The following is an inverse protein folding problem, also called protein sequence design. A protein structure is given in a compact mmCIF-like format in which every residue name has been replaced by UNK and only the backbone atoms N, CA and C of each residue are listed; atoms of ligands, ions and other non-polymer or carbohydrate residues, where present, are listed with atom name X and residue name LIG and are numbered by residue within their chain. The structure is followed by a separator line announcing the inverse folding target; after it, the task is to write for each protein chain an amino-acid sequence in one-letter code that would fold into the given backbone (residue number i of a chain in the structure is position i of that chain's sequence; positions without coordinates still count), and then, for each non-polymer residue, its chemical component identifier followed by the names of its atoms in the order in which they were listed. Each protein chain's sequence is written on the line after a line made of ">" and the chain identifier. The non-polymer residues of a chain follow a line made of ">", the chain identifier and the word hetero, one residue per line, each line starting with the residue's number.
data_IF_560561663281
#
_entry.id   IF_560561663281
#
_cell.length_a   1.000
_cell.length_b   1.000
_cell.length_c   1.000
_cell.angle_alpha   90.00
_cell.angle_beta   90.00
_cell.angle_gamma   90.00
#
_symmetry.space_group_name_H-M   'P 1'
#
loop_
_entity.id
_entity.type
_entity.pdbx_description
1 polymer ?
#
# COMPACT_ATOMS: atom_id res chain seq x y z
N UNK A 1 -1.24 -17.71 -36.06
CA UNK A 1 -1.73 -16.42 -36.42
C UNK A 1 -2.86 -15.81 -35.11
N UNK A 2 -3.12 -16.67 -34.33
CA UNK A 2 -3.37 -16.35 -32.77
C UNK A 2 -2.85 -14.92 -31.74
N UNK A 3 -1.02 -15.28 -31.98
CA UNK A 3 -0.44 -14.30 -31.87
C UNK A 3 -0.18 -12.87 -32.04
N UNK A 4 -0.18 -13.38 -33.92
CA UNK A 4 -0.23 -11.56 -34.62
C UNK A 4 -1.61 -11.05 -34.11
N UNK A 5 -2.46 -11.88 -34.05
CA UNK A 5 -3.69 -11.13 -34.00
C UNK A 5 -4.26 -10.67 -32.58
N UNK A 6 -3.55 -11.04 -31.53
CA UNK A 6 -3.50 -10.95 -29.96
C UNK A 6 -2.78 -9.33 -30.04
N UNK A 7 -1.02 -9.54 -30.63
CA UNK A 7 -0.23 -8.02 -30.96
C UNK A 7 -0.97 -7.30 -31.55
N UNK A 8 -2.08 -7.33 -32.77
CA UNK A 8 -2.71 -6.19 -33.09
C UNK A 8 -3.86 -5.70 -32.26
N UNK A 9 -4.56 -6.42 -31.82
CA UNK A 9 -5.30 -6.18 -30.50
C UNK A 9 -4.75 -4.94 -29.73
N UNK A 10 -3.81 -5.93 -28.81
CA UNK A 10 -2.98 -5.13 -27.54
C UNK A 10 -3.22 -3.87 -28.31
N UNK A 11 -2.18 -3.39 -29.37
CA UNK A 11 -1.48 -2.53 -30.19
C UNK A 11 -2.60 -1.26 -30.29
N UNK A 12 -3.55 -1.49 -31.00
CA UNK A 12 -4.62 -0.99 -31.39
C UNK A 12 -5.79 -0.33 -29.89
N UNK A 13 -5.88 -1.17 -29.22
CA UNK A 13 -5.95 -1.05 -27.35
C UNK A 13 -5.12 -0.09 -26.86
N UNK A 14 -3.83 -0.11 -26.47
CA UNK A 14 -2.95 0.49 -26.32
C UNK A 14 -3.07 2.21 -27.05
N UNK A 15 -2.83 2.19 -27.95
CA UNK A 15 -3.43 3.67 -29.04
C UNK A 15 -4.68 3.98 -28.85
N UNK A 16 -5.55 3.20 -28.81
CA UNK A 16 -7.09 3.95 -28.42
C UNK A 16 -6.57 4.70 -26.78
N UNK A 17 -6.44 3.78 -25.93
CA UNK A 17 -6.67 4.28 -24.60
C UNK A 17 -5.57 5.64 -24.25
N UNK A 18 -4.14 5.60 -25.04
CA UNK A 18 -3.27 6.33 -24.84
C UNK A 18 -4.07 7.55 -25.60
N UNK A 19 -4.54 7.70 -26.80
CA UNK A 19 -5.30 8.90 -27.47
C UNK A 19 -6.83 9.73 -26.14
N UNK A 20 -7.06 8.52 -25.78
CA UNK A 20 -8.29 9.36 -24.35
C UNK A 20 -7.86 9.26 -23.22
N UNK A 21 -6.73 8.95 -22.70
CA UNK A 21 -5.90 9.69 -21.56
C UNK A 21 -5.36 10.99 -22.35
N UNK A 22 -4.84 10.82 -23.60
CA UNK A 22 -4.34 12.03 -23.90
C UNK A 22 -5.42 13.44 -23.99
N UNK A 23 -6.64 13.16 -24.29
CA UNK A 23 -7.56 14.16 -24.03
C UNK A 23 -7.98 15.04 -22.39
N UNK A 24 -7.08 14.46 -21.63
CA UNK A 24 -7.27 15.16 -20.21
C UNK A 24 -5.74 15.53 -19.93
N UNK A 25 -5.06 14.79 -20.66
CA UNK A 25 -3.70 16.53 -20.71
C UNK A 25 -3.64 17.69 -21.34
N UNK A 26 -4.13 18.53 -20.40
CA UNK A 26 -5.36 20.14 -21.39
C UNK A 26 -3.86 20.87 -21.27
N UNK A 27 -2.32 20.35 -20.97
CA UNK A 27 -0.75 21.38 -21.31
C UNK A 27 -0.11 20.59 -22.31
N UNK A 28 -0.96 19.22 -22.53
CA UNK A 28 0.04 18.25 -23.79
C UNK A 28 1.77 17.59 -23.55
N UNK A 29 1.72 18.16 -22.20
CA UNK A 29 3.12 17.39 -21.58
C UNK A 29 3.17 15.63 -21.23
N UNK A 30 2.32 15.26 -21.49
CA UNK A 30 2.60 13.38 -21.72
C UNK A 30 2.37 13.75 -20.19
N UNK A 31 1.87 13.95 -19.42
CA UNK A 31 0.88 13.55 -17.78
C UNK A 31 -0.02 14.17 -17.47
N UNK A 32 -0.56 13.43 -16.18
CA UNK A 32 -1.99 13.38 -15.81
C UNK A 32 -1.80 13.54 -14.17
N UNK A 33 -2.75 15.08 -14.20
CA UNK A 33 -2.58 15.30 -12.33
C UNK A 33 -3.78 14.41 -12.28
N UNK A 34 -4.03 14.52 -11.15
CA UNK A 34 -5.09 13.74 -9.89
C UNK A 34 -6.40 14.19 -10.56
N UNK A 35 -6.72 14.93 -10.40
CA UNK A 35 -8.56 15.64 -11.26
C UNK A 35 -8.02 15.03 -13.14
N UNK A 36 -7.10 15.00 -13.71
CA UNK A 36 -7.45 14.71 -15.13
C UNK A 36 -7.56 13.09 -14.61
N UNK A 37 -6.88 12.16 -14.26
CA UNK A 37 -7.37 11.17 -14.05
C UNK A 37 -9.03 10.48 -13.21
N UNK A 38 -9.42 11.30 -12.35
CA UNK A 38 -10.48 11.57 -11.55
C UNK A 38 -12.09 12.06 -12.63
N UNK A 39 -11.68 13.20 -13.43
CA UNK A 39 -12.36 13.29 -14.77
C UNK A 39 -12.61 11.42 -15.78
N UNK A 40 -11.38 11.11 -15.95
CA UNK A 40 -11.33 10.06 -16.78
C UNK A 40 -11.92 9.01 -16.26
N UNK A 41 -12.00 8.68 -15.23
CA UNK A 41 -12.64 7.49 -13.99
C UNK A 41 -14.26 7.68 -14.21
N UNK A 42 -14.28 8.64 -13.99
CA UNK A 42 -15.56 9.59 -13.90
C UNK A 42 -16.59 9.13 -14.97
N UNK A 43 -16.01 9.25 -16.62
CA UNK A 43 -16.78 9.20 -17.71
C UNK A 43 -16.39 7.75 -17.78
N UNK A 44 -15.86 7.29 -17.54
CA UNK A 44 -15.66 5.68 -17.69
C UNK A 44 -17.00 4.69 -17.46
N UNK A 45 -16.62 5.02 -15.60
CA UNK A 45 -18.07 4.56 -14.61
C UNK A 45 -19.29 4.11 -15.69
N UNK A 46 -20.01 4.88 -16.36
CA UNK A 46 -20.86 3.92 -17.48
C UNK A 46 -20.90 3.08 -18.25
N UNK A 47 -19.75 2.88 -18.50
CA UNK A 47 -19.26 1.85 -19.90
C UNK A 47 -18.56 0.50 -18.97
N UNK A 48 -18.72 0.70 -17.60
CA UNK A 48 -18.19 -0.43 -16.85
C UNK A 48 -19.18 -1.33 -15.91
N UNK A 49 -19.63 -2.41 -16.90
CA UNK A 49 -21.18 -3.21 -16.21
C UNK A 49 -20.89 -3.64 -14.63
N UNK A 50 -19.93 -3.88 -14.80
CA UNK A 50 -19.71 -4.37 -13.44
C UNK A 50 -19.47 -3.46 -12.03
N UNK A 51 -19.66 -2.10 -12.49
CA UNK A 51 -19.97 -0.80 -12.11
C UNK A 51 -21.31 -0.04 -11.91
N UNK A 52 -22.59 -0.62 -12.99
CA UNK A 52 -23.82 -0.54 -13.39
C UNK A 52 -24.72 -0.20 -11.66
N UNK A 53 -24.71 -0.95 -10.73
CA UNK A 53 -25.14 -0.76 -9.95
C UNK A 53 -24.64 -0.27 -8.18
N UNK A 54 -23.30 0.90 -8.89
CA UNK A 54 -22.55 1.75 -8.04
C UNK A 54 -23.69 2.71 -7.71
N UNK A 55 -24.16 3.51 -6.63
CA UNK A 55 -24.65 4.45 -6.28
C UNK A 55 -23.81 5.92 -6.70
N UNK A 56 -24.62 6.87 -7.49
CA UNK A 56 -24.23 7.90 -7.41
C UNK A 56 -23.46 8.36 -6.04
N UNK A 57 -24.05 8.57 -4.83
CA UNK A 57 -23.34 9.03 -3.81
C UNK A 57 -22.31 8.68 -3.59
N UNK A 58 -21.83 7.42 -4.12
CA UNK A 58 -20.62 6.87 -3.19
C UNK A 58 -19.31 6.61 -4.71
N UNK A 59 -19.48 7.66 -5.41
CA UNK A 59 -19.05 8.12 -6.73
C UNK A 59 -17.52 8.60 -6.36
N UNK A 60 -17.72 10.05 -5.32
CA UNK A 60 -16.40 10.47 -5.08
C UNK A 60 -15.71 9.42 -4.45
N UNK A 61 -15.87 8.61 -3.32
CA UNK A 61 -15.00 7.89 -3.01
C UNK A 61 -14.61 6.45 -3.37
N UNK A 62 -15.41 6.31 -4.86
CA UNK A 62 -14.87 5.21 -6.07
C UNK A 62 -13.73 5.70 -6.69
N UNK A 63 -13.75 6.87 -7.12
CA UNK A 63 -12.80 7.41 -7.66
C UNK A 63 -11.89 7.86 -7.39
N UNK A 64 -12.07 8.57 -5.51
CA UNK A 64 -10.84 8.90 -4.96
C UNK A 64 -9.88 7.11 -4.89
N UNK A 65 -10.74 6.17 -4.58
CA UNK A 65 -9.90 4.95 -4.07
C UNK A 65 -9.24 4.38 -5.48
N UNK A 66 -10.12 4.50 -6.66
CA UNK A 66 -9.44 4.09 -7.99
C UNK A 66 -8.15 4.95 -8.24
N UNK A 67 -7.72 6.15 -8.45
CA UNK A 67 -7.02 7.30 -8.65
C UNK A 67 -5.70 7.38 -7.71
N UNK A 68 -5.82 7.05 -6.33
CA UNK A 68 -5.17 6.91 -5.30
C UNK A 68 -3.99 5.60 -5.36
N UNK A 69 -4.23 4.47 -6.42
CA UNK A 69 -3.53 3.53 -6.54
C UNK A 69 -2.71 3.85 -7.74
N UNK A 70 -2.45 4.46 -8.45
CA UNK A 70 -1.56 4.78 -9.50
C UNK A 70 -0.89 6.13 -8.77
N UNK A 71 -1.18 7.20 -8.41
CA UNK A 71 -0.17 7.88 -7.43
C UNK A 71 0.55 7.56 -6.73
N UNK A 72 0.25 6.80 -5.98
CA UNK A 72 0.65 5.85 -4.90
C UNK A 72 1.88 5.08 -5.82
N UNK A 73 2.19 4.63 -6.54
CA UNK A 73 2.63 3.80 -6.99
C UNK A 73 3.57 4.44 -8.32
N UNK A 74 2.90 5.23 -9.42
CA UNK A 74 3.63 6.30 -10.51
C UNK A 74 4.39 7.58 -9.84
N UNK A 75 4.25 7.56 -8.88
CA UNK A 75 4.70 9.13 -8.85
C UNK A 75 4.83 9.01 -7.05
N UNK A 76 6.00 8.56 -6.85
CA UNK A 76 6.77 7.64 -5.29
C UNK A 76 7.46 9.36 -4.92
N UNK A 77 7.62 10.43 -5.38
CA UNK A 77 8.24 11.65 -4.88
C UNK A 77 7.09 12.66 -4.73
N UNK A 78 5.58 12.55 -4.93
CA UNK A 78 4.54 12.63 -4.72
C UNK A 78 4.39 14.81 -5.38
N UNK A 79 5.14 14.28 -6.83
CA UNK A 79 5.26 15.55 -7.65
C UNK A 79 3.77 15.88 -8.45
N UNK A 80 2.52 14.96 -7.68
CA UNK A 80 1.41 15.50 -8.07
C UNK A 80 0.65 15.09 -9.41
N UNK A 81 1.60 14.33 -9.93
CA UNK A 81 1.74 14.28 -11.78
C UNK A 81 2.02 12.85 -11.71
N UNK A 82 1.47 12.12 -12.74
CA UNK A 82 1.66 10.68 -13.48
C UNK A 82 1.99 10.65 -15.24
N UNK A 83 3.12 10.34 -15.49
CA UNK A 83 3.39 10.09 -16.76
C UNK A 83 1.86 8.98 -17.67
N UNK A 84 1.47 9.73 -18.64
CA UNK A 84 0.69 8.80 -19.43
C UNK A 84 1.05 7.35 -19.89
N UNK A 85 2.58 7.37 -20.22
CA UNK A 85 3.28 6.34 -20.23
C UNK A 85 3.06 5.10 -19.52
N UNK A 86 3.34 5.60 -18.23
CA UNK A 86 3.84 4.74 -17.00
C UNK A 86 2.39 4.22 -16.42
N UNK A 87 0.92 4.57 -16.77
CA UNK A 87 -0.39 4.29 -16.33
C UNK A 87 -0.23 3.70 -17.14
N UNK A 88 -0.09 3.62 -19.04
CA UNK A 88 -0.39 2.46 -19.67
C UNK A 88 0.60 0.96 -19.06
N UNK A 89 1.77 1.43 -18.76
CA UNK A 89 2.53 0.38 -19.05
C UNK A 89 2.69 -0.48 -17.29
N UNK A 90 1.74 -0.07 -16.43
CA UNK A 90 1.74 -0.86 -15.22
C UNK A 90 0.44 -1.66 -14.57
N UNK A 91 -0.70 -1.74 -15.86
CA UNK A 91 -1.79 -2.85 -16.21
C UNK A 91 -3.07 -2.50 -15.11
N UNK A 92 -2.82 -1.22 -14.49
CA UNK A 92 -4.04 -1.16 -13.62
C UNK A 92 -5.05 -0.38 -14.64
N UNK A 93 -4.88 -0.13 -15.98
CA UNK A 93 -5.99 -0.28 -16.71
C UNK A 93 -6.84 -1.09 -17.36
N UNK A 94 -5.32 -2.24 -17.11
CA UNK A 94 -5.82 -3.91 -17.08
C UNK A 94 -7.32 -4.31 -16.29
N UNK A 95 -6.80 -3.93 -15.10
CA UNK A 95 -7.44 -4.61 -14.54
C UNK A 95 -8.81 -3.68 -13.99
N UNK A 96 -8.26 -2.33 -14.89
CA UNK A 96 -10.01 -1.14 -14.80
C UNK A 96 -11.02 -1.93 -15.94
N UNK A 97 -10.07 -2.08 -16.61
CA UNK A 97 -10.81 -2.27 -17.85
C UNK A 97 -11.90 -4.13 -17.88
N UNK A 98 -11.07 -4.67 -17.42
CA UNK A 98 -11.40 -6.36 -17.06
C UNK A 98 -12.87 -6.05 -16.32
N UNK A 99 -13.32 -4.67 -15.79
CA UNK A 99 -14.89 -4.49 -15.72
C UNK A 99 -16.00 -4.38 -16.46
N UNK A 100 -15.43 -4.24 -17.93
CA UNK A 100 -16.38 -4.63 -18.83
C UNK A 100 -16.83 -6.22 -19.04
N UNK A 101 -15.76 -7.28 -18.51
CA UNK A 101 -16.51 -8.35 -18.75
C UNK A 101 -17.59 -8.65 -17.88
N UNK A 102 -19.00 -8.95 -18.62
CA UNK A 102 -20.26 -9.65 -18.06
C UNK A 102 -19.92 -10.42 -17.16
N UNK A 103 -19.13 -11.77 -18.01
CA UNK A 103 -18.82 -13.21 -17.26
C UNK A 103 -17.62 -12.94 -16.25
N UNK A 104 -16.51 -12.00 -15.81
CA UNK A 104 -15.85 -12.00 -14.73
C UNK A 104 -16.54 -12.85 -13.34
N UNK A 105 -15.58 -13.35 -12.96
CA UNK A 105 -16.19 -14.25 -11.38
C UNK A 105 -15.66 -13.29 -10.29
N UNK A 106 -17.00 -13.51 -9.35
CA UNK A 106 -16.64 -12.87 -8.56
C UNK A 106 -15.17 -12.85 -7.42
N UNK A 107 -14.70 -13.73 -7.20
CA UNK A 107 -13.51 -14.79 -6.72
C UNK A 107 -12.30 -13.08 -7.44
N UNK A 108 -12.65 -12.91 -9.02
CA UNK A 108 -11.49 -11.92 -9.85
C UNK A 108 -12.33 -10.62 -9.19
N UNK A 109 -13.09 -10.16 -9.27
CA UNK A 109 -14.03 -9.21 -8.41
C UNK A 109 -13.47 -8.75 -7.54
N UNK A 110 -13.27 -9.65 -6.20
CA UNK A 110 -12.82 -9.18 -4.88
C UNK A 110 -10.83 -8.99 -4.84
N UNK A 111 -10.41 -9.55 -5.87
CA UNK A 111 -9.34 -9.57 -5.88
C UNK A 111 -9.09 -8.08 -6.77
N UNK A 112 -9.46 -7.59 -7.42
CA UNK A 112 -9.63 -6.35 -8.52
C UNK A 112 -9.50 -5.36 -7.87
N UNK A 113 -8.86 -3.98 -7.02
CA UNK A 113 -8.49 -2.98 -6.89
C UNK A 113 -9.89 -2.25 -7.31
N UNK A 114 -9.88 -1.83 -8.25
CA UNK A 114 -10.84 -1.15 -9.54
C UNK A 114 -12.48 -1.62 -9.35
N UNK A 115 -12.57 -2.80 -8.37
CA UNK A 115 -14.22 -3.21 -8.23
C UNK A 115 -14.90 -2.49 -7.47
N UNK A 116 -16.15 -2.69 -7.67
CA UNK A 116 -16.77 -1.64 -6.67
C UNK A 116 -17.24 -2.75 -5.08
N UNK A 117 -16.93 -3.97 -5.27
CA UNK A 117 -16.36 -4.54 -4.27
C UNK A 117 -15.28 -3.87 -3.25
N UNK A 118 -14.07 -3.98 -3.92
CA UNK A 118 -12.81 -3.43 -3.30
C UNK A 118 -13.41 -2.29 -2.80
N UNK A 119 -13.45 -1.32 -3.69
CA UNK A 119 -13.85 0.07 -2.72
C UNK A 119 -14.89 -0.12 -1.88
N UNK A 120 -16.08 -0.81 -2.01
CA UNK A 120 -17.04 -0.76 -0.93
C UNK A 120 -16.22 -1.60 0.53
N UNK A 121 -15.40 -2.02 0.10
CA UNK A 121 -14.60 -2.91 1.40
C UNK A 121 -13.91 -2.18 2.14
N UNK A 122 -13.16 -1.37 1.27
CA UNK A 122 -12.15 -0.18 2.17
C UNK A 122 -12.63 0.84 2.52
N UNK A 123 -13.54 1.14 1.92
CA UNK A 123 -14.89 2.62 2.48
C UNK A 123 -15.50 1.72 4.14
N UNK A 124 -16.25 0.67 3.89
CA UNK A 124 -16.72 0.35 5.07
C UNK A 124 -16.06 -0.02 5.75
N UNK A 125 -14.49 -0.45 5.31
CA UNK A 125 -13.43 -0.29 6.91
C UNK A 125 -12.78 0.92 7.59
N UNK A 126 -12.71 1.90 6.88
CA UNK A 126 -12.86 3.38 6.88
C UNK A 126 -14.11 3.71 7.83
N UNK A 127 -15.63 3.55 7.73
CA UNK A 127 -16.37 3.89 8.53
C UNK A 127 -16.40 3.02 9.45
N UNK A 128 -15.82 2.06 9.94
CA UNK A 128 -15.99 1.17 10.95
C UNK A 128 -14.89 1.73 12.22
N UNK A 129 -13.79 2.27 11.84
CA UNK A 129 -12.94 2.91 12.30
C UNK A 129 -13.36 4.01 13.04
N UNK A 130 -14.41 4.92 12.17
CA UNK A 130 -14.45 6.49 12.54
C UNK A 130 -15.49 5.89 13.13
N UNK A 131 -15.48 5.85 14.93
CA UNK A 131 -16.42 5.83 15.83
C UNK A 131 -17.77 6.92 16.51
N UNK A 132 -16.84 8.10 16.30
CA UNK A 132 -17.59 9.30 16.68
C UNK A 132 -17.92 9.81 15.15
N UNK A 133 -17.88 9.32 14.24
CA UNK A 133 -18.90 9.46 12.31
C UNK A 133 -18.40 10.97 12.30
N UNK A 134 -17.29 11.79 12.41
CA UNK A 134 -17.04 12.91 12.36
C UNK A 134 -16.47 12.79 10.71
N UNK A 135 -16.30 11.65 9.94
CA UNK A 135 -15.65 11.21 8.86
C UNK A 135 -13.91 11.20 8.44
N UNK A 136 -13.21 11.59 9.56
CA UNK A 136 -11.65 11.88 9.52
C UNK A 136 -11.24 11.09 10.86
N UNK A 137 -9.82 10.11 10.43
CA UNK A 137 -9.56 9.50 11.60
C UNK A 137 -8.50 9.77 12.47
N UNK A 138 -8.79 9.66 13.88
CA UNK A 138 -7.81 9.76 14.88
C UNK A 138 -6.96 8.76 15.03
N UNK A 139 -5.60 9.04 15.90
CA UNK A 139 -4.96 8.03 16.04
C UNK A 139 -5.32 7.07 16.95
N UNK A 140 -6.22 6.94 17.53
CA UNK A 140 -6.93 5.78 18.09
C UNK A 140 -7.63 5.22 17.68
N UNK A 141 -8.44 5.65 16.89
CA UNK A 141 -9.70 5.11 15.91
C UNK A 141 -8.54 4.00 14.50
N UNK A 142 -7.12 4.47 14.26
CA UNK A 142 -6.61 4.09 13.17
C UNK A 142 -5.87 2.68 13.83
N UNK A 143 -5.84 3.11 15.32
CA UNK A 143 -4.56 1.89 15.80
C UNK A 143 -5.92 0.43 15.60
N UNK A 144 -6.92 0.25 15.43
CA UNK A 144 -7.49 -0.46 15.36
C UNK A 144 -7.71 -1.29 14.04
N UNK A 145 -6.76 -0.64 13.13
CA UNK A 145 -6.72 -1.12 11.63
C UNK A 145 -6.59 -2.93 11.98
N UNK A 146 -7.18 -3.35 10.71
CA UNK A 146 -6.58 -4.35 10.99
C UNK A 146 -6.85 -5.59 11.74
N UNK A 147 -6.16 -6.23 12.43
CA UNK A 147 -6.61 -7.28 13.82
C UNK A 147 -5.95 -6.06 14.93
N UNK A 148 -5.79 -4.60 15.14
CA UNK A 148 -5.46 -3.79 15.65
C UNK A 148 -4.23 -3.87 16.93
N UNK A 149 -3.16 -4.82 15.75
CA UNK A 149 -1.75 -5.16 16.51
C UNK A 149 -0.62 -4.35 15.86
N UNK A 150 -1.13 -3.62 14.97
CA UNK A 150 0.18 -2.16 14.73
C UNK A 150 0.41 -1.40 15.72
N UNK A 151 1.91 -1.32 16.06
CA UNK A 151 2.29 -0.79 17.62
C UNK A 151 1.88 0.47 17.17
N UNK A 152 1.93 1.37 19.12
CA UNK A 152 1.49 2.19 18.82
C UNK A 152 2.91 3.73 18.66
N UNK A 153 3.60 2.93 18.57
CA UNK A 153 4.83 3.35 17.97
C UNK A 153 4.88 3.96 16.46
N UNK A 154 4.16 3.01 15.65
CA UNK A 154 4.15 2.68 14.12
C UNK A 154 2.85 4.01 13.70
N UNK A 155 1.68 3.68 14.62
CA UNK A 155 0.95 4.31 14.44
C UNK A 155 1.55 6.27 14.52
N UNK A 156 2.00 6.52 15.80
CA UNK A 156 2.74 7.77 15.77
C UNK A 156 3.51 8.57 14.77
N UNK A 157 4.15 7.42 13.95
CA UNK A 157 4.77 8.06 13.14
C UNK A 157 4.16 8.01 11.95
N UNK A 158 3.33 7.41 11.71
CA UNK A 158 1.82 7.30 10.80
C UNK A 158 1.63 8.56 10.91
N UNK A 159 1.15 9.44 12.12
CA UNK A 159 0.62 11.01 12.19
C UNK A 159 1.24 12.19 11.77
N UNK A 160 2.83 11.48 12.50
CA UNK A 160 3.73 12.70 12.27
C UNK A 160 4.14 12.55 10.97
N UNK A 161 4.22 11.83 9.81
CA UNK A 161 4.65 11.70 8.53
C UNK A 161 3.56 12.09 7.60
N UNK A 162 2.38 12.44 7.81
CA UNK A 162 1.38 11.67 6.81
C UNK A 162 0.72 13.26 6.52
N UNK A 163 0.00 13.22 5.80
CA UNK A 163 -0.83 15.14 5.62
C UNK A 163 -2.06 14.45 6.65
N UNK A 164 -2.01 15.16 7.85
CA UNK A 164 -3.46 15.33 8.97
C UNK A 164 -3.86 16.61 9.11
N UNK A 165 -5.03 16.54 9.20
CA UNK A 165 -5.80 17.71 9.44
C UNK A 165 -6.61 17.90 10.84
N UNK A 166 -6.25 18.91 11.86
CA UNK A 166 -6.11 19.12 13.08
C UNK A 166 -5.81 17.83 14.21
N UNK A 167 -4.44 16.95 13.26
CA UNK A 167 -4.30 15.91 13.85
C UNK A 167 -5.11 14.36 13.52
N UNK A 168 -5.82 14.65 12.37
CA UNK A 168 -6.47 13.45 12.29
C UNK A 168 -6.62 13.45 10.41
N UNK A 169 -6.51 12.24 10.18
CA UNK A 169 -6.28 11.34 8.97
C UNK A 169 -7.66 11.02 7.81
N UNK A 170 -7.59 12.04 6.66
CA UNK A 170 -8.92 11.69 6.14
C UNK A 170 -9.14 10.64 5.06
N UNK A 171 -9.73 10.26 4.57
CA UNK A 171 -10.15 9.00 3.87
C UNK A 171 -8.74 9.11 2.49
N UNK A 172 -8.69 9.89 2.09
CA UNK A 172 -7.49 9.94 0.74
C UNK A 172 -6.26 9.78 1.65
N UNK A 173 -5.74 10.02 2.67
CA UNK A 173 -4.64 9.23 3.41
C UNK A 173 -4.93 8.36 3.84
N UNK A 174 -5.82 8.04 4.56
CA UNK A 174 -6.19 6.15 4.99
C UNK A 174 -5.80 5.59 3.50
N UNK A 175 -6.49 5.54 2.29
CA UNK A 175 -5.78 4.86 0.83
C UNK A 175 -5.02 4.61 1.07
N UNK A 176 -3.84 5.99 1.11
CA UNK A 176 -2.09 5.48 0.47
C UNK A 176 -1.63 4.85 1.79
N UNK A 177 -2.33 4.85 2.98
CA UNK A 177 -2.11 3.81 4.06
C UNK A 177 -2.18 2.10 3.74
N UNK A 178 -3.26 2.30 3.14
CA UNK A 178 -3.80 1.16 3.40
C UNK A 178 -3.39 0.57 1.67
N UNK A 179 -3.11 1.09 0.92
CA UNK A 179 -2.37 0.50 -0.39
C UNK A 179 -0.76 -0.03 -0.03
N UNK A 180 0.09 0.92 0.80
CA UNK A 180 1.26 0.85 1.03
C UNK A 180 0.78 -0.53 1.78
N UNK A 181 0.36 -1.03 3.29
CA UNK A 181 0.42 -2.02 3.51
C UNK A 181 -0.58 -3.46 3.02
N UNK A 182 -1.13 -3.50 2.33
CA UNK A 182 -1.96 -4.18 1.32
C UNK A 182 -0.79 -4.98 0.30
N UNK A 183 0.25 -3.72 -0.20
CA UNK A 183 1.39 -4.47 -1.11
C UNK A 183 3.32 -3.87 -0.96
N UNK A 184 3.42 -4.41 0.43
CA UNK A 184 4.55 -4.19 1.08
C UNK A 184 5.66 -5.11 0.62
N UNK A 185 4.95 -5.96 -0.64
CA UNK A 185 6.34 -6.53 -1.68
C UNK A 185 7.36 -5.33 -2.64
N UNK A 186 6.44 -4.16 -2.93
CA UNK A 186 6.40 -3.60 -4.21
C UNK A 186 7.37 -2.50 -3.08
N UNK A 187 8.52 -1.82 -4.38
CA UNK A 187 9.20 -0.72 -4.03
C UNK A 187 8.96 0.60 -3.62
N UNK A 188 7.76 0.67 -4.39
CA UNK A 188 6.88 1.84 -3.89
C UNK A 188 6.07 2.30 -2.48
N UNK A 189 5.74 1.00 -2.08
CA UNK A 189 4.98 1.13 -0.95
C UNK A 189 6.46 0.49 0.58
N UNK A 190 7.38 0.32 0.29
CA UNK A 190 8.26 0.13 0.83
C UNK A 190 8.92 1.59 0.97
N UNK A 191 8.88 2.64 -0.14
CA UNK A 191 9.24 3.67 0.06
C UNK A 191 8.38 4.33 0.62
N UNK A 192 7.39 4.55 0.48
CA UNK A 192 6.08 5.12 1.71
C UNK A 192 6.30 4.87 3.08
N UNK A 193 6.23 3.71 3.39
CA UNK A 193 6.67 3.33 4.62
C UNK A 193 7.90 3.32 5.33
N UNK A 194 8.82 3.34 4.56
CA UNK A 194 10.43 3.98 5.33
C UNK A 194 10.30 5.00 5.88
N UNK A 195 9.38 6.29 5.11
CA UNK A 195 9.69 7.35 5.96
C UNK A 195 8.69 7.41 7.07
N UNK A 196 8.04 5.92 7.97
CA UNK A 196 7.87 6.20 9.14
C UNK A 196 8.98 5.59 9.90
N UNK A 197 9.18 4.52 9.41
CA UNK A 197 10.46 3.85 10.01
C UNK A 197 11.90 4.55 10.28
N UNK A 198 12.23 5.81 9.43
CA UNK A 198 13.56 6.65 9.55
C UNK A 198 13.10 8.21 10.24
N UNK A 199 12.93 7.77 11.34
CA UNK A 199 12.80 8.14 12.51
C UNK A 199 13.41 9.75 12.84
N UNK A 200 14.65 9.68 12.32
CA UNK A 200 15.83 10.48 12.13
C UNK A 200 16.35 11.19 10.39
N UNK A 201 15.52 10.86 9.90
CA UNK A 201 15.03 11.50 8.40
C UNK A 201 16.70 11.66 7.97
N UNK A 202 17.64 10.62 7.90
CA UNK A 202 19.20 10.22 8.03
C UNK A 202 19.10 9.40 6.55
N UNK A 203 17.90 8.65 6.17
CA UNK A 203 18.01 7.78 5.15
C UNK A 203 18.57 6.33 4.70
N UNK A 204 18.42 6.17 6.51
CA UNK A 204 19.03 5.15 6.98
C UNK A 204 18.41 4.61 8.23
N UNK A 205 17.99 3.08 8.55
CA UNK A 205 17.93 2.76 9.51
C UNK A 205 18.95 2.20 10.59
N UNK A 206 19.36 2.44 11.76
CA UNK A 206 20.58 1.97 12.73
C UNK A 206 20.09 0.74 13.70
N UNK A 207 20.39 0.54 14.66
CA UNK A 207 20.41 0.10 15.35
C UNK A 207 19.41 0.71 16.65
N UNK A 208 19.56 1.46 16.72
CA UNK A 208 18.31 3.07 17.64
C UNK A 208 17.43 2.78 16.98
N UNK A 209 17.17 2.97 15.61
CA UNK A 209 15.92 2.74 15.22
C UNK A 209 15.03 1.71 15.12
N UNK A 210 15.99 0.59 14.65
CA UNK A 210 15.52 -0.93 15.21
C UNK A 210 15.27 -1.41 16.78
N UNK A 211 15.17 -0.33 17.27
CA UNK A 211 15.43 -0.96 19.13
C UNK A 211 13.94 0.18 19.22
N UNK A 212 13.77 1.17 18.88
CA UNK A 212 12.74 2.08 19.03
C UNK A 212 11.79 1.28 18.94
N UNK A 213 11.59 0.43 17.90
CA UNK A 213 10.11 0.19 16.96
C UNK A 213 9.45 -1.21 17.87
N UNK A 214 11.25 -1.75 18.20
CA UNK A 214 11.28 -3.17 18.98
C UNK A 214 10.83 -3.19 20.36
N UNK A 215 11.11 -2.03 21.28
CA UNK A 215 10.63 -1.68 22.33
C UNK A 215 8.98 -1.47 22.52
N UNK A 216 8.11 -1.48 21.66
CA UNK A 216 7.09 -1.40 21.33
C UNK A 216 6.39 -2.81 21.19
N UNK A 217 7.03 -3.41 20.41
CA UNK A 217 6.81 -4.88 20.37
C UNK A 217 6.93 -5.75 22.03
N UNK A 218 7.92 -5.70 22.47
CA UNK A 218 8.61 -5.69 23.60
C UNK A 218 7.77 -5.85 24.29
N UNK A 219 6.91 -4.56 24.43
CA UNK A 219 6.19 -4.04 25.86
C UNK A 219 4.96 -4.54 25.72
N UNK A 220 4.48 -5.14 24.20
CA UNK A 220 2.96 -6.08 24.06
C UNK A 220 3.41 -7.67 24.27
N UNK A 221 4.49 -8.06 24.50
CA UNK A 221 5.00 -9.49 24.27
C UNK A 221 5.24 -9.37 26.21
N UNK A 222 5.80 -8.98 26.63
CA UNK A 222 5.89 -8.56 28.19
C UNK A 222 4.84 -8.98 29.20
N UNK A 223 3.78 -8.79 28.98
CA UNK A 223 1.82 -8.71 28.79
C UNK A 223 1.62 -10.04 28.45
N UNK A 224 2.25 -10.93 28.31
CA UNK A 224 2.29 -12.32 27.73
C UNK A 224 3.29 -13.37 28.50
N UNK A 225 3.23 -14.36 28.81
CA UNK A 225 3.51 -15.44 30.07
C UNK A 225 5.06 -15.99 29.04
N UNK A 226 5.62 -15.44 28.09
CA UNK A 226 6.74 -15.95 27.25
C UNK A 226 7.88 -15.64 27.88
N UNK A 227 8.95 -16.10 27.52
CA UNK A 227 10.34 -15.75 27.49
C UNK A 227 10.91 -14.74 26.88
N UNK A 228 11.67 -13.99 27.65
CA UNK A 228 11.97 -12.47 26.82
C UNK A 228 13.45 -12.79 25.36
N UNK A 229 12.64 -11.75 24.40
CA UNK A 229 13.27 -11.68 23.21
C UNK A 229 14.23 -11.27 23.37
N UNK A 230 15.62 -11.47 22.97
CA UNK A 230 16.86 -10.63 22.98
C UNK A 230 16.89 -9.66 22.07
N UNK A 231 16.64 -8.05 21.75
CA UNK A 231 16.78 -7.62 20.90
C UNK A 231 18.76 -7.82 20.18
N UNK A 232 19.01 -7.82 20.58
CA UNK A 232 20.44 -8.40 19.72
C UNK A 232 20.46 -9.25 18.98
N UNK A 233 19.64 -10.73 18.96
CA UNK A 233 19.12 -11.44 17.75
C UNK A 233 18.16 -11.41 16.78
N UNK A 234 17.24 -10.01 17.49
CA UNK A 234 16.23 -9.79 16.07
C UNK A 234 17.23 -8.94 15.47
N UNK A 235 18.07 -7.87 15.39
CA UNK A 235 18.52 -6.61 15.06
C UNK A 235 19.56 -7.64 14.17
N UNK A 236 20.71 -8.50 14.82
CA UNK A 236 21.78 -9.38 13.81
C UNK A 236 21.08 -9.98 12.46
N UNK A 237 19.44 -10.22 13.21
CA UNK A 237 18.85 -11.49 11.87
C UNK A 237 18.35 -10.43 11.14
N UNK A 238 17.49 -9.39 11.04
CA UNK A 238 17.29 -7.96 10.28
C UNK A 238 18.32 -7.45 9.56
N UNK A 239 19.33 -7.45 10.42
CA UNK A 239 20.67 -7.17 9.15
C UNK A 239 21.02 -8.48 8.13
N UNK A 240 20.96 -9.30 8.59
CA UNK A 240 21.44 -10.55 7.87
C UNK A 240 20.24 -10.90 7.14
N UNK A 241 19.10 -10.21 6.92
CA UNK A 241 18.19 -10.53 5.95
C UNK A 241 18.25 -9.19 5.07
N UNK A 242 18.41 -7.92 5.37
CA UNK A 242 18.96 -6.80 4.68
C UNK A 242 19.87 -6.85 4.06
N UNK A 243 20.99 -7.19 4.66
CA UNK A 243 22.72 -7.39 3.83
C UNK A 243 22.71 -5.81 3.53
N UNK A 244 23.33 -5.10 4.21
CA UNK A 244 23.10 -3.25 3.44
C UNK A 244 24.80 -3.42 3.49
N UNK A 245 24.88 -1.85 2.47
CA UNK A 245 26.10 -1.86 1.66
C UNK A 245 26.74 -1.63 2.68
N UNK A 246 26.36 -0.43 3.97
CA UNK A 246 27.14 -0.37 4.94
C UNK A 246 26.64 -1.46 6.05
N UNK A 247 27.07 -2.30 6.80
CA UNK A 247 27.13 -3.02 7.99
C UNK A 247 26.28 -2.64 9.18
N UNK A 248 26.21 -0.89 9.38
CA UNK A 248 25.47 -0.46 10.21
C UNK A 248 24.36 0.41 9.73
N UNK A 249 23.88 0.62 8.56
CA UNK A 249 22.91 0.90 8.08
C UNK A 249 22.03 0.51 6.67
N UNK A 250 20.75 0.42 7.14
CA UNK A 250 19.71 -0.46 6.66
C UNK A 250 19.10 1.15 5.60
N UNK A 251 19.75 1.04 4.22
CA UNK A 251 18.80 2.06 3.40
C UNK A 251 17.73 1.47 2.70
N UNK A 252 16.95 2.20 2.26
CA UNK A 252 15.54 2.13 1.44
C UNK A 252 16.07 1.21 0.50
N UNK A 253 17.05 1.24 -0.48
CA UNK A 253 17.78 0.75 -1.68
C UNK A 253 18.18 -0.86 -0.99
N UNK A 254 18.79 -0.70 0.09
CA UNK A 254 18.74 -2.29 0.91
C UNK A 254 17.50 -3.21 0.91
N UNK A 255 16.53 -2.22 1.50
CA UNK A 255 15.48 -3.16 1.84
C UNK A 255 14.63 -3.47 0.35
N UNK A 256 14.81 -2.91 -0.24
CA UNK A 256 14.38 -2.93 -2.14
C UNK A 256 14.92 -4.35 -2.58
N UNK A 257 16.53 -4.03 -2.44
CA UNK A 257 17.32 -5.10 -2.82
C UNK A 257 17.65 -6.92 -2.59
N UNK A 258 16.93 -6.67 -1.34
CA UNK A 258 17.22 -7.41 -0.72
C UNK A 258 16.32 -8.99 -0.79
N UNK A 259 15.30 -8.50 -1.11
CA UNK A 259 13.49 -9.48 -1.31
C UNK A 259 12.81 -9.60 -0.22
N UNK A 260 13.26 -8.98 0.88
CA UNK A 260 12.56 -9.24 2.48
C UNK A 260 12.44 -8.19 2.58
N UNK A 261 12.29 -6.90 1.98
CA UNK A 261 11.78 -5.53 2.47
C UNK A 261 10.07 -5.47 3.40
N UNK A 262 9.58 -6.26 2.71
CA UNK A 262 8.04 -6.92 3.44
C UNK A 262 7.73 -7.28 4.49
N UNK A 263 8.82 -8.48 4.75
CA UNK A 263 9.26 -9.29 6.48
C UNK A 263 9.66 -7.78 7.17
N UNK A 264 11.03 -7.26 6.83
CA UNK A 264 11.70 -6.40 7.97
C UNK A 264 10.52 -5.24 8.18
N UNK A 265 9.76 -4.88 7.59
CA UNK A 265 9.02 -3.85 7.49
C UNK A 265 7.50 -4.57 8.66
N UNK A 266 6.99 -5.83 8.40
CA UNK A 266 6.53 -6.49 8.94
C UNK A 266 7.05 -6.95 10.30
N UNK A 267 7.75 -7.20 10.97
CA UNK A 267 8.40 -7.34 11.83
C UNK A 267 8.55 -5.89 12.80
N UNK A 268 8.91 -4.80 12.26
CA UNK A 268 9.43 -3.73 12.74
C UNK A 268 7.67 -2.53 13.16
N UNK A 269 6.60 -3.17 13.05
CA UNK A 269 5.50 -2.32 12.66
C UNK A 269 4.39 -3.09 13.45
N UNK A 270 4.39 -4.61 13.10
CA UNK A 270 3.15 -4.73 13.63
C UNK A 270 3.85 -5.92 15.04
N UNK A 271 2.50 -6.32 15.62
CA UNK A 271 3.05 -7.33 16.92
C UNK A 271 2.76 -9.02 16.38
N UNK A 272 1.84 -8.89 15.41
CA UNK A 272 1.62 -10.26 14.45
C UNK A 272 2.33 -10.33 13.39
N UNK A 273 2.69 -9.25 13.08
CA UNK A 273 3.88 -9.65 11.61
C UNK A 273 5.35 -10.04 12.51
N UNK A 274 6.14 -9.64 13.55
CA UNK A 274 6.46 -10.28 14.46
C UNK A 274 5.97 -11.62 14.75
N UNK A 275 4.93 -11.92 15.37
CA UNK A 275 4.71 -13.61 15.60
C UNK A 275 5.12 -14.51 14.43
N UNK A 276 4.59 -14.09 13.44
CA UNK A 276 4.44 -14.40 12.20
C UNK A 276 5.74 -15.33 11.78
N UNK A 277 6.90 -14.12 12.11
CA UNK A 277 8.01 -14.64 11.93
C UNK A 277 8.75 -15.46 12.51
N UNK A 278 8.89 -15.05 14.28
CA UNK A 278 9.02 -15.77 15.20
C UNK A 278 8.54 -17.30 15.31
N UNK A 279 7.74 -17.38 15.04
CA UNK A 279 7.24 -19.20 14.71
C UNK A 279 7.24 -19.76 13.77
N UNK A 280 7.81 -18.99 12.52
CA UNK A 280 8.51 -19.65 11.37
C UNK A 280 10.09 -20.13 11.48
N UNK A 281 10.67 -19.30 12.48
CA UNK A 281 12.01 -19.94 12.74
C UNK A 281 12.20 -21.04 14.13
N UNK A 282 11.08 -21.22 14.95
CA UNK A 282 10.77 -22.09 15.77
C UNK A 282 10.41 -23.69 15.05
N UNK A 283 9.50 -23.18 13.80
CA UNK A 283 9.22 -24.94 13.30
C UNK A 283 10.50 -25.14 11.98
N UNK A 284 11.40 -24.17 11.61
CA UNK A 284 12.79 -24.23 11.11
C UNK A 284 13.80 -24.76 12.05
N UNK A 285 13.60 -24.58 13.33
CA UNK A 285 15.01 -25.14 14.07
C UNK A 285 14.44 -26.53 14.48
N UNK A 286 12.99 -26.95 14.70
CA UNK A 286 12.81 -28.30 15.22
C UNK A 286 12.83 -29.31 14.19
N UNK A 287 13.42 -28.90 12.60
CA UNK A 287 13.47 -29.46 11.64
C UNK A 287 14.84 -29.80 11.47
N UNK A 288 15.90 -29.04 11.45
CA UNK A 288 17.28 -28.80 11.43
C UNK A 288 17.81 -29.98 12.76
N UNK A 289 16.96 -30.43 14.09
CA UNK A 289 17.34 -30.81 15.09
C UNK A 289 16.98 -32.65 14.76
N UNK A 290 16.32 -32.96 13.72
CA UNK A 290 16.39 -34.45 12.93
C UNK A 290 16.64 -35.32 12.03
#
# INVERSE_FOLDING_TARGET
>A
MTAFFNYVMRKTWHYQTRVGLSLYDIKGQGYLRETDLETYILELIPTLPKLEDLEESFYNFYICTAVRKPFLFLDPLRTHRVKIQDVLACGFLDDLLELRDEGLSVKKLEQNWFSAASALRIYGQYLHLDKDHNGILSKEELAAYGTGTLTSVFIERVFQESLTFETQMDYKTYLDFVLALENKGEPQALQYLFRFLDIRHQGYLDSFTLLYFFKAISDEITDSEQEPIKFEDVKDEIFDMAKPKDPCKITLQDLIACGQGELIVSILIDVNGFWSYESREDGGKQLEEK
#
